data_IF_817322261194
#
_entry.id   IF_817322261194
#
_cell.length_a   1.000
_cell.length_b   1.000
_cell.length_c   1.000
_cell.angle_alpha   90.00
_cell.angle_beta   90.00
_cell.angle_gamma   90.00
#
_symmetry.space_group_name_H-M   'P 1'
#
loop_
_entity.id
_entity.type
_entity.pdbx_description
1 polymer ?
#
# COMPACT_ATOMS: atom_id res chain seq x y z
N UNK A 1 -13.70 -7.66 8.75
CA UNK A 1 -14.38 -6.28 8.25
C UNK A 1 -15.08 -5.44 9.53
N UNK A 2 -16.88 -6.07 9.79
CA UNK A 2 -17.37 -5.71 10.60
C UNK A 2 -16.62 -5.49 12.36
N UNK A 3 -15.84 -6.49 12.35
CA UNK A 3 -14.78 -6.27 13.98
C UNK A 3 -13.83 -5.62 13.80
N UNK A 4 -13.30 -4.90 12.64
CA UNK A 4 -12.30 -4.09 12.29
C UNK A 4 -13.02 -2.74 12.78
N UNK A 5 -14.57 -2.73 11.92
CA UNK A 5 -14.80 -1.48 11.93
C UNK A 5 -15.26 -1.02 13.63
N UNK A 6 -15.31 -2.24 14.82
CA UNK A 6 -15.56 -2.08 15.94
C UNK A 6 -14.98 -2.15 16.58
N UNK A 7 -13.87 -2.30 16.35
CA UNK A 7 -12.32 -2.26 16.99
C UNK A 7 -11.09 -0.92 16.82
N UNK A 8 -11.52 -0.43 15.40
CA UNK A 8 -10.43 0.27 14.75
C UNK A 8 -11.25 1.43 14.15
N UNK A 9 -11.95 2.20 14.41
CA UNK A 9 -11.71 3.67 13.73
C UNK A 9 -12.04 3.76 12.23
N UNK A 10 -12.01 2.49 11.50
CA UNK A 10 -12.61 2.40 10.56
C UNK A 10 -14.41 2.58 10.06
N UNK A 11 -14.43 3.22 9.46
CA UNK A 11 -16.53 3.08 9.16
C UNK A 11 -16.36 1.69 8.40
N UNK A 12 -17.76 0.96 8.91
CA UNK A 12 -17.86 0.11 7.99
C UNK A 12 -18.17 -0.07 6.56
N UNK A 13 -18.95 0.99 6.23
CA UNK A 13 -19.12 1.16 4.78
C UNK A 13 -18.19 1.54 3.71
N UNK A 14 -16.83 2.15 4.78
CA UNK A 14 -15.50 2.25 3.89
C UNK A 14 -15.04 0.50 3.56
N UNK A 15 -14.82 -0.01 4.64
CA UNK A 15 -14.43 -1.40 4.50
C UNK A 15 -15.46 -2.10 3.54
N UNK A 16 -16.40 -2.24 3.48
CA UNK A 16 -17.46 -3.36 2.65
C UNK A 16 -17.68 -2.51 1.22
N UNK A 17 -17.44 -1.05 1.27
CA UNK A 17 -18.21 -0.63 -0.06
C UNK A 17 -16.23 -0.18 -1.12
N UNK A 18 -15.71 0.07 -0.21
CA UNK A 18 -14.10 0.42 -0.99
C UNK A 18 -13.10 -0.72 -0.86
N UNK A 19 -12.83 -1.21 0.58
CA UNK A 19 -11.36 -1.88 0.51
C UNK A 19 -11.45 -3.43 0.42
N UNK A 20 -12.74 -4.25 0.02
CA UNK A 20 -13.02 -5.47 -0.44
C UNK A 20 -13.21 -5.42 -1.76
N UNK A 21 -14.18 -4.65 -2.64
CA UNK A 21 -13.89 -4.40 -3.88
C UNK A 21 -12.21 -4.90 -4.25
N UNK A 22 -11.83 -3.25 -3.99
CA UNK A 22 -10.42 -2.93 -4.48
C UNK A 22 -9.52 -3.80 -4.15
N UNK A 23 -9.44 -4.91 -2.75
CA UNK A 23 -8.98 -6.29 -2.70
C UNK A 23 -8.61 -7.01 -4.07
N UNK A 24 -9.60 -7.64 -4.49
CA UNK A 24 -10.24 -8.13 -5.38
C UNK A 24 -9.45 -7.83 -6.84
N UNK A 25 -9.55 -6.84 -7.13
CA UNK A 25 -9.22 -5.94 -8.39
C UNK A 25 -7.90 -6.25 -8.27
N UNK A 26 -7.54 -5.81 -6.74
CA UNK A 26 -5.70 -5.65 -7.26
C UNK A 26 -5.13 -7.31 -7.39
N UNK A 27 -5.78 -8.10 -6.79
CA UNK A 27 -5.53 -9.81 -7.16
C UNK A 27 -6.09 -9.77 -9.03
N UNK A 28 -6.41 -9.83 -9.14
CA UNK A 28 -7.23 -9.96 -10.93
C UNK A 28 -6.19 -8.93 -11.57
N UNK A 29 -5.99 -7.68 -11.38
CA UNK A 29 -4.95 -7.18 -12.15
C UNK A 29 -3.41 -7.94 -11.84
N UNK A 30 -2.90 -8.42 -11.16
CA UNK A 30 -1.78 -8.95 -10.77
C UNK A 30 -1.59 -10.13 -11.86
N UNK A 31 -2.68 -10.92 -11.31
CA UNK A 31 -2.86 -12.46 -12.55
C UNK A 31 -3.07 -12.08 -14.09
N UNK A 32 -3.63 -10.58 -14.52
CA UNK A 32 -3.28 -10.36 -15.66
C UNK A 32 -2.45 -10.01 -16.33
N UNK A 33 -1.78 -8.77 -15.27
CA UNK A 33 -0.33 -8.36 -15.84
C UNK A 33 0.77 -9.28 -15.61
N UNK A 34 0.64 -10.16 -15.03
CA UNK A 34 2.05 -11.52 -15.19
C UNK A 34 1.59 -12.59 -16.24
N UNK A 35 1.17 -12.43 -16.89
CA UNK A 35 1.18 -13.05 -18.34
C UNK A 35 1.54 -12.37 -19.49
N UNK A 36 1.57 -11.24 -19.12
CA UNK A 36 2.17 -9.91 -20.16
C UNK A 36 3.76 -9.82 -19.62
N UNK A 37 4.29 -10.00 -18.58
CA UNK A 37 6.02 -9.62 -18.43
C UNK A 37 6.60 -10.14 -19.53
N UNK A 38 7.46 -9.11 -20.34
CA UNK A 38 8.19 -9.84 -21.25
C UNK A 38 9.55 -9.70 -20.40
N UNK A 39 10.29 -10.66 -21.40
CA UNK A 39 12.08 -10.00 -21.10
C UNK A 39 12.57 -9.22 -22.07
N UNK A 40 13.33 -8.62 -22.39
CA UNK A 40 14.10 -7.87 -23.35
C UNK A 40 15.53 -8.73 -23.64
N UNK A 41 15.78 -8.34 -25.04
CA UNK A 41 17.06 -8.39 -25.38
C UNK A 41 17.60 -7.84 -26.24
N UNK A 42 18.64 -6.89 -26.50
CA UNK A 42 19.21 -6.36 -27.22
C UNK A 42 20.53 -6.79 -28.03
N UNK A 43 20.62 -6.66 -29.15
CA UNK A 43 21.66 -6.98 -30.17
C UNK A 43 23.05 -5.56 -30.21
N UNK A 44 23.79 -5.77 -29.16
CA UNK A 44 24.85 -5.13 -29.51
C UNK A 44 26.39 -5.24 -29.96
N UNK A 45 27.21 -3.74 -30.54
CA UNK A 45 28.25 -4.02 -31.40
C UNK A 45 29.05 -5.68 -30.81
N UNK A 46 30.18 -6.27 -31.67
CA UNK A 46 30.96 -6.84 -31.80
C UNK A 46 30.33 -8.38 -31.30
N UNK A 47 29.32 -9.06 -32.30
CA UNK A 47 28.81 -9.97 -31.75
C UNK A 47 28.35 -10.54 -30.11
N UNK A 48 28.04 -9.39 -29.60
CA UNK A 48 27.24 -9.56 -28.19
C UNK A 48 26.06 -9.30 -27.78
N UNK A 49 25.16 -10.24 -27.29
CA UNK A 49 23.77 -10.33 -27.37
C UNK A 49 23.35 -10.10 -25.68
N UNK A 50 22.79 -9.26 -25.57
CA UNK A 50 22.52 -8.79 -23.73
C UNK A 50 20.82 -9.08 -23.58
N UNK A 51 20.83 -10.41 -22.86
CA UNK A 51 19.29 -10.80 -22.35
C UNK A 51 19.17 -10.13 -20.86
N UNK A 52 18.11 -9.34 -21.25
CA UNK A 52 17.26 -8.83 -19.70
C UNK A 52 16.36 -10.16 -19.43
N UNK A 53 16.59 -10.83 -17.93
CA UNK A 53 15.45 -11.86 -17.42
C UNK A 53 15.23 -11.30 -16.06
N UNK A 54 13.60 -10.98 -15.74
CA UNK A 54 13.23 -10.81 -14.54
C UNK A 54 13.21 -12.20 -13.47
N UNK A 55 13.95 -11.89 -12.35
CA UNK A 55 13.72 -13.13 -11.70
C UNK A 55 12.99 -12.89 -10.02
N UNK A 56 12.45 -13.58 -9.07
CA UNK A 56 12.01 -13.26 -7.91
C UNK A 56 13.45 -12.77 -6.52
N UNK A 57 13.01 -11.85 -5.92
CA UNK A 57 14.02 -11.06 -5.52
C UNK A 57 13.82 -12.05 -4.07
N UNK A 58 13.00 -12.84 -3.91
CA UNK A 58 12.97 -13.62 -2.99
C UNK A 58 11.84 -13.64 -1.33
N UNK A 59 12.30 -13.35 -0.51
CA UNK A 59 11.24 -12.81 0.66
C UNK A 59 11.59 -11.52 1.47
N UNK A 60 10.39 -11.19 1.11
CA UNK A 60 9.89 -10.36 1.23
C UNK A 60 9.20 -9.77 2.78
N UNK A 61 10.00 -8.89 3.47
CA UNK A 61 8.89 -8.20 4.59
C UNK A 61 8.07 -7.12 4.47
N UNK A 62 7.07 -7.07 4.85
CA UNK A 62 5.70 -6.18 3.94
C UNK A 62 5.12 -5.89 5.47
N UNK A 63 5.32 -4.47 6.06
CA UNK A 63 4.63 -3.45 6.55
C UNK A 63 3.66 -2.47 6.13
N UNK A 64 2.42 -2.94 6.79
CA UNK A 64 0.88 -2.03 5.90
C UNK A 64 0.24 -1.44 7.55
N UNK A 65 -0.24 -0.41 6.98
CA UNK A 65 -0.90 0.15 8.25
C UNK A 65 -2.10 -0.07 8.23
N UNK A 66 -3.09 0.61 8.85
CA UNK A 66 -3.99 0.51 10.02
C UNK A 66 -5.56 0.99 8.88
N UNK A 67 -4.88 2.15 8.60
CA UNK A 67 -6.12 3.25 7.52
C UNK A 67 -6.48 2.00 6.26
N UNK A 68 -6.48 2.26 5.21
CA UNK A 68 -6.69 0.84 4.28
C UNK A 68 -5.79 -0.40 4.44
N UNK A 69 -5.89 -1.06 5.67
CA UNK A 69 -5.55 -2.61 5.90
C UNK A 69 -5.60 -3.40 4.83
N UNK A 70 -6.99 -3.73 4.61
CA UNK A 70 -6.97 -4.95 3.89
C UNK A 70 -6.44 -4.89 1.69
N UNK A 71 -7.08 -3.75 1.62
CA UNK A 71 -6.50 -2.75 0.08
C UNK A 71 -4.64 -2.68 -0.12
N UNK A 72 -4.33 -2.16 0.93
CA UNK A 72 -2.54 -2.26 1.05
C UNK A 72 -1.88 -3.51 1.10
N UNK A 73 -2.49 -4.27 1.83
CA UNK A 73 -2.52 -5.38 2.32
C UNK A 73 -2.35 -6.48 0.63
N UNK A 74 -3.58 -6.10 0.23
CA UNK A 74 -3.83 -6.95 -0.90
C UNK A 74 -2.66 -6.50 -2.18
N UNK A 75 -2.31 -5.29 -2.01
CA UNK A 75 -1.53 -4.56 -3.28
C UNK A 75 -0.16 -5.39 -2.91
N UNK A 76 0.16 -5.53 -1.48
CA UNK A 76 1.90 -5.45 -1.34
C UNK A 76 1.83 -7.61 -1.97
N UNK A 77 0.84 -7.90 -1.22
CA UNK A 77 0.74 -9.26 -1.54
C UNK A 77 0.52 -9.84 -3.28
N UNK A 78 -0.50 -8.74 -3.73
CA UNK A 78 -0.78 -9.95 -5.28
C UNK A 78 0.63 -9.85 -5.48
N UNK A 79 1.28 -8.81 -5.57
CA UNK A 79 2.51 -8.21 -6.64
C UNK A 79 3.62 -9.10 -5.76
N UNK A 80 3.56 -9.24 -4.94
CA UNK A 80 4.76 -10.22 -3.94
C UNK A 80 4.45 -11.76 -5.07
N UNK A 81 3.56 -12.25 -4.45
CA UNK A 81 3.17 -13.79 -4.81
C UNK A 81 3.45 -13.61 -6.66
N UNK A 82 2.53 -12.60 -7.58
CA UNK A 82 2.62 -12.74 -8.80
C UNK A 82 4.12 -12.78 -9.33
N UNK A 83 5.00 -12.02 -8.22
CA UNK A 83 6.44 -12.14 -9.51
C UNK A 83 7.03 -13.16 -8.48
N UNK A 84 6.76 -14.55 -7.98
CA UNK A 84 7.50 -15.67 -7.63
C UNK A 84 7.68 -15.03 -6.00
N UNK A 85 7.38 -14.26 -5.50
CA UNK A 85 7.99 -13.97 -4.14
C UNK A 85 6.92 -14.74 -3.34
N UNK A 86 7.99 -14.84 -1.79
CA UNK A 86 7.10 -15.31 -0.89
C UNK A 86 7.45 -13.97 0.43
N UNK A 87 6.29 -13.81 1.13
CA UNK A 87 6.09 -12.82 1.71
C UNK A 87 6.05 -13.29 3.82
N UNK A 88 6.26 -12.15 4.61
CA UNK A 88 6.22 -12.28 6.10
C UNK A 88 5.87 -10.84 6.41
N UNK A 89 4.37 -10.51 6.38
CA UNK A 89 3.49 -9.71 6.64
C UNK A 89 3.91 -9.21 7.49
N UNK A 90 3.35 -7.82 8.16
CA UNK A 90 3.35 -7.57 9.55
C UNK A 90 2.28 -6.68 9.38
N UNK A 91 0.97 -6.69 9.43
CA UNK A 91 -0.03 -5.83 9.75
C UNK A 91 0.29 -4.66 10.78
N UNK A 92 -0.69 -3.60 10.62
CA UNK A 92 -1.03 -2.71 12.35
C UNK A 92 -1.26 -3.54 13.19
N UNK A 93 -1.07 -2.95 14.26
CA UNK A 93 -1.57 -4.00 15.49
C UNK A 93 -2.78 -3.35 15.37
N UNK A 94 -3.30 -2.33 15.12
CA UNK A 94 -4.84 -1.65 15.27
C UNK A 94 -5.93 -2.21 14.46
N UNK A 95 -5.38 -2.51 13.23
CA UNK A 95 -6.19 -3.28 12.09
C UNK A 95 -5.78 -4.36 11.36
N UNK A 96 -5.36 -5.87 12.11
CA UNK A 96 -5.15 -6.72 11.57
C UNK A 96 -5.82 -7.91 10.93
N UNK A 97 -6.96 -7.99 11.69
CA UNK A 97 -8.24 -8.93 11.70
C UNK A 97 -8.93 -9.54 10.25
N UNK A 98 -8.78 -8.00 9.20
CA UNK A 98 -9.00 -8.26 7.85
C UNK A 98 -7.93 -9.03 7.37
N UNK A 99 -6.63 -8.49 7.22
CA UNK A 99 -5.53 -9.24 6.91
C UNK A 99 -5.40 -11.15 7.11
N UNK A 100 -5.94 -11.43 8.27
CA UNK A 100 -5.74 -12.50 9.09
C UNK A 100 -6.71 -13.19 7.86
N UNK A 101 -7.99 -13.04 7.75
CA UNK A 101 -8.83 -13.43 7.06
C UNK A 101 -8.60 -13.62 5.68
N UNK A 102 -8.20 -12.61 5.28
CA UNK A 102 -7.10 -12.79 3.76
C UNK A 102 -6.43 -13.83 3.55
N UNK A 103 -5.15 -13.48 4.21
CA UNK A 103 -4.44 -15.11 4.31
C UNK A 103 -5.04 -15.97 4.46
N UNK A 104 -5.95 -16.95 5.42
CA UNK A 104 -6.96 -17.64 5.50
C UNK A 104 -7.36 -17.81 4.02
N UNK A 105 -7.79 -17.09 3.46
CA UNK A 105 -8.80 -17.27 2.20
C UNK A 105 -7.76 -17.62 1.30
N UNK A 106 -6.64 -16.97 0.92
CA UNK A 106 -5.67 -17.30 0.11
C UNK A 106 -5.17 -18.92 0.00
N UNK A 107 -4.89 -19.32 1.41
CA UNK A 107 -4.91 -20.93 1.66
C UNK A 107 -6.15 -21.43 1.11
N UNK A 108 -6.84 -21.29 1.32
CA UNK A 108 -8.34 -21.77 1.07
C UNK A 108 -8.47 -22.21 -0.26
N UNK A 109 -8.13 -21.45 -0.61
CA UNK A 109 -7.92 -21.34 -2.34
C UNK A 109 -7.28 -21.99 -2.92
N UNK A 110 -5.90 -22.41 -2.15
CA UNK A 110 -4.95 -23.35 -2.85
C UNK A 110 -3.73 -22.16 -2.86
N UNK A 111 -3.06 -21.18 -2.23
CA UNK A 111 -1.85 -20.46 -1.86
C UNK A 111 -1.15 -21.81 -1.16
N UNK A 112 0.12 -22.04 -1.50
CA UNK A 112 0.90 -22.70 -0.90
C UNK A 112 1.51 -22.22 0.64
N UNK A 113 1.19 -23.56 1.76
CA UNK A 113 1.50 -22.69 2.87
C UNK A 113 3.12 -22.20 3.30
N UNK A 114 3.52 -21.27 3.60
CA UNK A 114 4.71 -20.42 3.56
C UNK A 114 4.98 -19.50 2.60
N UNK A 115 4.14 -19.20 1.87
CA UNK A 115 4.09 -18.15 0.58
C UNK A 115 3.98 -16.96 1.26
N UNK A 116 2.51 -16.84 2.05
CA UNK A 116 2.63 -15.50 2.56
C UNK A 116 2.07 -15.99 4.16
N UNK A 117 3.28 -15.28 4.86
CA UNK A 117 3.20 -15.19 6.26
C UNK A 117 2.76 -14.18 7.26
N UNK A 118 1.95 -14.39 8.37
CA UNK A 118 1.72 -12.87 9.13
C UNK A 118 2.16 -13.23 10.62
N UNK A 119 2.79 -12.06 10.78
CA UNK A 119 3.45 -12.01 11.89
C UNK A 119 2.47 -10.54 12.85
N UNK A 120 1.89 -10.66 13.88
CA UNK A 120 0.99 -9.60 14.50
C UNK A 120 2.40 -9.30 16.06
N UNK A 121 2.21 -8.16 16.64
CA UNK A 121 2.69 -7.62 17.29
C UNK A 121 2.94 -6.24 17.13
N UNK A 122 3.53 -5.56 17.96
CA UNK A 122 3.91 -3.58 18.51
C UNK A 122 5.00 -4.02 17.25
N UNK A 123 4.81 -2.62 16.13
CA UNK A 123 6.05 -1.96 15.54
C UNK A 123 7.47 -1.90 16.28
N UNK A 124 7.27 -1.83 17.44
CA UNK A 124 8.77 -1.61 18.35
C UNK A 124 9.73 -2.58 18.69
N UNK A 125 8.50 -4.02 18.75
CA UNK A 125 9.23 -5.03 18.87
C UNK A 125 9.37 -6.19 17.31
N UNK A 126 7.63 -6.52 17.05
CA UNK A 126 7.71 -7.47 15.82
C UNK A 126 8.08 -6.99 14.76
N UNK A 127 7.95 -5.60 14.66
CA UNK A 127 8.26 -4.58 13.66
C UNK A 127 10.06 -4.73 13.12
N UNK A 128 9.89 -4.30 14.58
CA UNK A 128 11.98 -4.20 14.83
C UNK A 128 12.83 -5.67 14.33
N UNK A 129 12.07 -6.60 15.13
CA UNK A 129 12.57 -7.62 14.71
C UNK A 129 12.64 -8.54 13.24
N UNK A 130 11.44 -7.95 12.73
CA UNK A 130 11.46 -8.13 11.36
C UNK A 130 12.19 -7.67 10.18
N UNK A 131 12.28 -6.42 10.91
CA UNK A 131 13.54 -5.34 9.73
C UNK A 131 14.92 -5.77 9.80
N UNK A 132 15.26 -6.30 10.90
CA UNK A 132 16.70 -6.99 11.07
C UNK A 132 16.45 -8.72 10.81
N UNK A 133 15.50 -9.06 10.33
CA UNK A 133 15.92 -11.04 10.47
C UNK A 133 16.44 -11.10 9.20
N UNK A 134 17.52 -12.21 9.38
CA UNK A 134 18.28 -12.72 8.51
C UNK A 134 17.09 -13.02 7.60
N UNK A 135 17.80 -13.60 5.86
CA UNK A 135 16.83 -13.95 5.06
C UNK A 135 15.69 -13.29 4.41
N UNK A 136 15.96 -11.86 4.58
CA UNK A 136 14.52 -11.27 4.57
C UNK A 136 15.85 -10.20 3.21
N UNK A 137 15.28 -10.58 2.15
CA UNK A 137 15.64 -10.10 1.16
C UNK A 137 15.28 -8.83 0.43
N UNK A 138 14.08 -8.36 0.96
CA UNK A 138 13.73 -6.82 0.63
C UNK A 138 12.63 -6.05 1.51
N UNK A 139 12.33 -5.05 1.80
CA UNK A 139 11.73 -4.22 2.69
C UNK A 139 10.57 -3.52 2.29
N UNK A 140 9.10 -3.73 2.47
CA UNK A 140 8.51 -2.80 1.95
C UNK A 140 7.45 -2.11 3.06
N UNK A 141 7.92 -1.10 3.21
CA UNK A 141 6.68 -0.19 4.25
C UNK A 141 5.12 0.83 3.95
N UNK A 142 4.60 1.12 4.36
CA UNK A 142 3.85 1.78 3.87
C UNK A 142 2.91 2.42 5.48
N UNK A 143 3.38 3.53 5.95
CA UNK A 143 3.56 4.57 7.03
C UNK A 143 4.11 5.64 7.51
N UNK A 144 4.44 5.93 8.62
CA UNK A 144 5.20 7.36 8.63
C UNK A 144 6.76 7.52 8.17
N UNK A 145 7.09 8.49 8.36
CA UNK A 145 8.56 9.06 7.98
C UNK A 145 9.19 8.81 9.16
N UNK A 146 8.91 8.93 10.44
CA UNK A 146 9.71 8.25 11.45
C UNK A 146 9.96 7.07 11.94
N UNK A 147 9.10 6.02 11.28
CA UNK A 147 9.05 4.89 11.35
C UNK A 147 10.11 4.08 10.20
N UNK A 148 9.79 4.82 9.19
CA UNK A 148 10.99 4.81 8.10
C UNK A 148 12.24 4.57 8.11
N UNK A 149 12.18 5.95 9.03
CA UNK A 149 13.67 5.83 9.09
C UNK A 149 14.41 5.09 9.97
N UNK A 150 13.45 4.60 10.53
CA UNK A 150 13.99 2.93 11.68
C UNK A 150 14.03 2.34 11.14
N UNK A 151 13.65 1.66 10.27
CA UNK A 151 13.48 0.49 9.41
C UNK A 151 15.04 0.69 8.01
N UNK A 152 14.60 1.76 7.09
CA UNK A 152 15.83 2.23 6.98
C UNK A 152 17.41 2.17 7.57
N UNK A 153 17.40 2.44 8.68
CA UNK A 153 18.53 2.37 9.73
C UNK A 153 18.63 0.58 9.93
N UNK A 154 17.93 -0.36 10.18
CA UNK A 154 17.50 -1.56 10.52
C UNK A 154 17.68 -2.23 9.24
N UNK A 155 17.39 -1.72 7.66
CA UNK A 155 17.94 -2.82 6.40
C UNK A 155 19.33 -2.26 6.48
N UNK A 156 20.02 -1.13 6.47
CA UNK A 156 21.50 -0.76 6.40
C UNK A 156 22.11 -1.64 6.64
N UNK A 157 21.95 -2.53 7.71
CA UNK A 157 23.03 -2.89 8.39
C UNK A 157 23.24 -4.65 7.38
N UNK A 158 22.58 -5.06 6.98
CA UNK A 158 22.33 -6.18 5.89
C UNK A 158 22.51 -5.24 4.51
N UNK A 159 22.39 -4.31 4.09
CA UNK A 159 22.57 -4.30 2.83
C UNK A 159 20.53 -4.06 2.26
N UNK A 160 19.90 -4.52 2.86
CA UNK A 160 18.77 -5.03 2.15
C UNK A 160 17.75 -3.59 1.82
N UNK A 161 17.64 -3.93 0.39
CA UNK A 161 16.81 -2.57 -0.31
C UNK A 161 15.35 -2.43 0.18
N UNK A 162 15.12 -1.20 0.60
CA UNK A 162 13.58 -0.69 1.20
C UNK A 162 12.73 -0.08 -0.09
N UNK A 163 11.66 -0.18 -0.36
CA UNK A 163 10.78 0.39 -0.54
C UNK A 163 10.09 0.93 0.61
N UNK A 164 9.24 2.05 0.56
CA UNK A 164 8.94 3.40 1.11
C UNK A 164 7.44 4.19 0.68
N UNK A 165 6.32 3.50 1.06
CA UNK A 165 5.17 4.46 0.92
C UNK A 165 4.93 5.31 1.89
N UNK A 166 5.00 6.95 2.13
CA UNK A 166 4.94 7.46 3.37
C UNK A 166 3.86 8.62 3.36
N UNK A 167 3.75 8.94 4.05
CA UNK A 167 2.35 9.85 4.37
C UNK A 167 2.88 11.25 3.58
N UNK A 168 1.16 12.12 3.81
CA UNK A 168 1.49 13.17 2.51
C UNK A 168 0.99 14.54 3.29
N UNK A 169 0.71 15.93 2.68
CA UNK A 169 0.34 16.61 3.06
C UNK A 169 -0.19 17.59 1.12
N UNK A 170 -1.07 16.31 0.77
CA UNK A 170 -0.99 17.04 -0.78
C UNK A 170 -2.08 18.15 -1.08
N UNK A 171 -1.71 18.43 -1.92
CA UNK A 171 -2.35 19.98 -2.43
C UNK A 171 -3.24 19.89 -3.60
N UNK A 172 -4.86 20.35 -2.85
CA UNK A 172 -5.68 20.46 -3.94
C UNK A 172 -5.92 21.63 -4.63
N UNK A 173 -5.63 21.98 -5.68
CA UNK A 173 -5.87 23.10 -6.68
C UNK A 173 -6.94 23.42 -7.09
N UNK A 174 -7.44 24.55 -6.89
CA UNK A 174 -8.83 25.05 -7.94
C UNK A 174 -8.25 26.11 -7.85
N UNK A 175 -8.47 26.32 -9.91
CA UNK A 175 -8.64 27.80 -10.43
C UNK A 175 -10.13 28.47 -10.46
N UNK A 176 -9.97 29.71 -10.95
CA UNK A 176 -10.95 30.18 -11.02
C UNK A 176 -11.78 29.79 -12.85
N UNK A 177 -11.90 28.83 -13.09
CA UNK A 177 -12.06 28.26 -14.84
C UNK A 177 -12.83 26.94 -13.65
N UNK A 178 -12.39 26.26 -12.73
CA UNK A 178 -13.06 25.44 -12.69
C UNK A 178 -15.01 25.35 -11.88
N UNK A 179 -15.13 24.10 -12.80
CA UNK A 179 -16.73 23.87 -11.93
C UNK A 179 -16.55 23.82 -10.81
N UNK A 180 -17.28 25.08 -9.82
CA UNK A 180 -16.85 25.29 -8.56
C UNK A 180 -18.00 24.03 -7.71
N UNK A 181 -18.73 23.25 -8.32
CA UNK A 181 -19.92 22.63 -7.50
C UNK A 181 -19.11 21.13 -7.75
N UNK A 182 -18.85 20.85 -8.51
CA UNK A 182 -17.78 19.52 -8.91
C UNK A 182 -16.30 19.68 -8.04
N UNK A 183 -15.86 21.13 -7.52
CA UNK A 183 -14.31 21.36 -7.30
C UNK A 183 -15.15 21.11 -5.76
N UNK A 184 -16.34 21.55 -4.86
CA UNK A 184 -16.55 21.77 -3.92
C UNK A 184 -16.68 19.96 -3.21
N UNK A 185 -17.06 19.16 -4.27
CA UNK A 185 -17.99 17.75 -3.89
C UNK A 185 -16.24 17.11 -3.85
N UNK A 186 -15.54 17.16 -4.98
CA UNK A 186 -14.08 16.77 -5.37
C UNK A 186 -13.07 16.99 -3.92
N UNK A 187 -13.22 18.61 -3.17
CA UNK A 187 -12.44 18.49 -2.11
C UNK A 187 -13.11 17.76 -0.75
N UNK A 188 -14.37 18.01 -0.59
CA UNK A 188 -14.85 17.20 0.05
C UNK A 188 -14.97 16.11 0.50
N UNK A 189 -15.12 15.14 -1.05
CA UNK A 189 -14.25 13.63 -0.97
C UNK A 189 -12.94 13.12 -0.50
N UNK A 190 -12.14 14.38 -1.26
CA UNK A 190 -10.63 14.14 -1.17
C UNK A 190 -10.28 14.63 0.12
N UNK A 191 -10.45 15.25 0.90
CA UNK A 191 -10.07 16.04 2.31
C UNK A 191 -10.64 15.29 3.23
N UNK A 192 -12.36 14.37 3.32
CA UNK A 192 -12.75 13.82 4.62
C UNK A 192 -13.02 12.21 4.07
N UNK A 193 -13.01 12.06 3.15
CA UNK A 193 -12.91 10.69 2.69
C UNK A 193 -11.99 9.68 3.63
N UNK A 194 -12.83 8.49 4.33
CA UNK A 194 -12.22 7.59 5.57
C UNK A 194 -11.91 8.35 6.76
N UNK A 195 -13.00 9.66 6.75
CA UNK A 195 -12.76 10.19 8.10
C UNK A 195 -11.80 11.19 7.95
N UNK A 196 -10.80 11.56 6.46
CA UNK A 196 -9.74 11.77 6.79
C UNK A 196 -8.38 11.47 7.16
N UNK A 197 -7.86 9.96 7.03
CA UNK A 197 -7.53 8.88 7.07
C UNK A 197 -6.53 8.13 5.96
N UNK A 198 -6.60 9.13 5.04
CA UNK A 198 -5.65 8.75 3.97
C UNK A 198 -4.68 9.35 3.24
N UNK A 199 -3.70 8.59 3.12
CA UNK A 199 -1.95 9.63 3.25
C UNK A 199 -2.30 10.53 1.71
N UNK A 200 -3.05 10.19 0.58
CA UNK A 200 -3.10 10.85 -0.65
C UNK A 200 -4.38 11.84 -0.08
N UNK A 201 -4.70 12.27 0.99
CA UNK A 201 -5.96 13.17 1.27
C UNK A 201 -5.57 14.73 0.89
N UNK A 202 -6.44 15.08 -0.39
CA UNK A 202 -6.04 16.79 -0.63
C UNK A 202 -6.53 17.65 0.82
N UNK A 203 -5.26 17.25 1.86
CA UNK A 203 -6.12 17.93 3.42
C UNK A 203 -5.52 19.63 2.96
N UNK A 204 -4.90 20.17 1.88
CA UNK A 204 -4.38 21.50 1.49
C UNK A 204 -4.96 21.82 0.30
N UNK A 205 -6.25 22.85 0.24
CA UNK A 205 -6.84 23.08 -0.66
C UNK A 205 -6.70 24.64 -0.82
N UNK A 206 -6.26 24.47 -2.12
CA UNK A 206 -5.93 26.21 -2.43
C UNK A 206 -6.35 26.44 -3.79
N UNK A 207 -7.09 27.69 -3.41
CA UNK A 207 -7.89 28.43 -4.14
C UNK A 207 -7.92 29.76 -4.63
N UNK A 208 -7.83 29.78 -5.88
CA UNK A 208 -7.56 31.18 -6.30
C UNK A 208 -8.27 32.30 -6.14
N UNK A 209 -7.34 33.60 -5.49
CA UNK A 209 -7.70 34.47 -4.95
C UNK A 209 -9.32 35.16 -5.40
N UNK A 210 -9.49 35.49 -6.60
CA UNK A 210 -11.14 35.76 -6.88
C UNK A 210 -11.85 34.83 -6.79
N UNK A 211 -11.82 33.75 -6.46
CA UNK A 211 -13.16 32.90 -6.02
C UNK A 211 -13.63 31.97 -4.68
N UNK A 212 -12.00 32.45 -3.98
CA UNK A 212 -11.90 31.93 -2.73
C UNK A 212 -13.00 32.42 -2.03
N UNK A 213 -13.60 33.73 -1.70
CA UNK A 213 -14.97 33.83 -0.97
C UNK A 213 -16.17 32.88 -1.05
N UNK A 214 -16.33 32.60 -2.48
CA UNK A 214 -17.50 32.34 -3.27
C UNK A 214 -17.22 30.59 -2.74
N UNK A 215 -15.98 29.93 -2.71
CA UNK A 215 -15.87 29.05 -2.88
C UNK A 215 -15.83 28.54 -1.28
N UNK A 216 -15.64 29.05 -0.25
CA UNK A 216 -15.54 29.24 1.10
C UNK A 216 -16.99 29.28 1.40
N UNK A 217 -17.70 30.28 1.00
CA UNK A 217 -18.84 30.19 1.39
C UNK A 217 -20.10 28.94 1.28
N UNK A 218 -19.63 28.13 -0.09
CA UNK A 218 -20.32 26.99 -0.65
C UNK A 218 -19.36 25.88 0.34
N UNK A 219 -18.41 25.50 0.78
CA UNK A 219 -17.74 24.06 1.19
C UNK A 219 -18.24 23.94 2.85
#
# INVERSE_FOLDING_TARGET
ALQESLCAVLPFAHLASRQIPRAAEIFDFFADYIGQLAGETYDQLHDYRTVVTRQPAGVAAIFTPWNACLALSSMQIASCIAFGNSCVLKPSEFAPLAVLQLVRLLESVGLPTGVVNVVNGRGSVTGAALATAAGVDRISLTGRGDTARKVMAAAAAQLTPVHFELEGNSANIIFDDADIDRAIDGALVSAFGNSGQICIAGSRILVQQNIADRFIAAF
#
